data_IF_567986948047
#
_entry.id   IF_567986948047
#
_cell.length_a   1.000
_cell.length_b   1.000
_cell.length_c   1.000
_cell.angle_alpha   90.00
_cell.angle_beta   90.00
_cell.angle_gamma   90.00
#
_symmetry.space_group_name_H-M   'P 1'
#
loop_
_entity.id
_entity.type
_entity.pdbx_description
1 polymer ?
#
# COMPACT_ATOMS: atom_id res chain seq x y z
N UNK A 1 -10.29 6.36 -8.92
CA UNK A 1 -10.52 7.52 -9.48
C UNK A 1 -9.46 8.30 -10.22
N UNK A 2 -8.54 8.98 -9.30
CA UNK A 2 -7.87 9.67 -8.97
C UNK A 2 -6.77 9.27 -10.21
N UNK A 3 -6.33 8.27 -10.05
CA UNK A 3 -4.88 7.54 -10.48
C UNK A 3 -5.33 7.30 -11.90
N UNK A 4 -6.80 7.16 -12.31
CA UNK A 4 -7.45 6.98 -13.39
C UNK A 4 -7.43 8.07 -14.45
N UNK A 5 -7.88 8.52 -13.77
CA UNK A 5 -7.90 10.15 -14.67
C UNK A 5 -6.73 10.73 -15.04
N UNK A 6 -5.19 10.69 -13.39
CA UNK A 6 -4.54 11.08 -14.14
C UNK A 6 -3.76 10.28 -15.59
N UNK A 7 -4.08 9.19 -15.82
CA UNK A 7 -3.94 7.88 -16.56
C UNK A 7 -3.93 7.93 -17.86
N UNK A 8 -5.58 8.78 -18.14
CA UNK A 8 -6.03 8.87 -19.17
C UNK A 8 -6.19 10.02 -20.10
N UNK A 9 -5.28 11.03 -18.96
CA UNK A 9 -4.89 12.25 -19.57
C UNK A 9 -3.78 12.03 -20.13
N UNK A 10 -3.73 12.83 -21.16
CA UNK A 10 -2.19 12.61 -21.98
C UNK A 10 -1.05 13.43 -21.91
N UNK A 11 -1.55 14.81 -21.10
CA UNK A 11 -0.87 15.96 -20.41
C UNK A 11 0.13 15.23 -18.63
N UNK A 12 -0.62 14.50 -18.08
CA UNK A 12 -0.55 13.79 -16.73
C UNK A 12 0.29 12.14 -16.80
N UNK A 13 -0.19 11.79 -17.63
CA UNK A 13 -0.09 10.19 -17.76
C UNK A 13 1.44 9.53 -17.63
N UNK A 14 2.43 10.93 -17.78
CA UNK A 14 3.66 10.71 -17.93
C UNK A 14 4.38 10.49 -16.33
N UNK A 15 3.61 10.88 -15.36
CA UNK A 15 4.29 10.45 -13.94
C UNK A 15 4.08 8.93 -13.81
N UNK A 16 3.21 7.68 -14.48
CA UNK A 16 3.61 6.55 -14.40
C UNK A 16 4.83 5.72 -14.83
N UNK A 17 5.44 6.85 -15.92
CA UNK A 17 6.49 6.25 -16.65
C UNK A 17 7.90 7.13 -15.87
N UNK A 18 8.66 5.96 -15.41
CA UNK A 18 9.53 6.39 -14.31
C UNK A 18 10.67 7.55 -14.76
N UNK A 19 11.03 7.03 -16.30
CA UNK A 19 12.06 7.52 -17.05
C UNK A 19 11.41 9.11 -17.87
N UNK A 20 10.24 8.96 -17.52
CA UNK A 20 9.35 9.95 -18.17
C UNK A 20 9.75 11.09 -17.57
N UNK A 21 8.93 10.52 -16.13
CA UNK A 21 8.61 11.35 -15.22
C UNK A 21 10.10 12.20 -14.70
N UNK A 22 11.00 11.69 -14.51
CA UNK A 22 12.44 11.90 -14.70
C UNK A 22 13.24 13.04 -15.72
N UNK A 23 12.39 13.19 -16.50
CA UNK A 23 12.84 13.64 -18.11
C UNK A 23 12.21 15.41 -17.54
N UNK A 24 11.14 15.27 -16.96
CA UNK A 24 10.09 16.62 -16.55
C UNK A 24 11.02 17.88 -15.81
N UNK A 25 11.10 18.72 -15.13
CA UNK A 25 11.13 19.66 -14.16
C UNK A 25 10.08 19.32 -12.92
N UNK A 26 10.45 19.92 -11.72
CA UNK A 26 9.68 19.47 -10.58
C UNK A 26 8.36 19.80 -10.56
N UNK A 27 8.24 21.38 -11.19
CA UNK A 27 6.79 21.88 -11.23
C UNK A 27 5.90 21.15 -12.36
N UNK A 28 6.49 20.57 -13.65
CA UNK A 28 5.78 19.83 -14.19
C UNK A 28 5.06 18.79 -13.20
N UNK A 29 5.58 17.68 -12.92
CA UNK A 29 5.89 16.54 -12.07
C UNK A 29 4.79 17.20 -11.05
N UNK A 30 5.26 18.06 -10.32
CA UNK A 30 3.93 18.60 -9.32
C UNK A 30 2.42 18.58 -9.99
N UNK A 31 2.47 19.47 -11.22
CA UNK A 31 1.49 20.20 -11.27
C UNK A 31 0.55 18.51 -11.84
N UNK A 32 0.86 17.50 -12.76
CA UNK A 32 0.44 16.98 -13.01
C UNK A 32 -0.58 15.74 -12.18
N UNK A 33 0.60 15.54 -10.61
CA UNK A 33 0.45 14.77 -9.23
C UNK A 33 -0.93 15.28 -8.72
N UNK A 34 -1.20 16.88 -9.10
CA UNK A 34 -2.18 17.77 -7.66
C UNK A 34 -3.44 18.02 -8.91
N UNK A 35 -3.46 17.72 -10.07
CA UNK A 35 -4.42 18.08 -10.92
C UNK A 35 -5.87 17.35 -10.85
N UNK A 36 -5.35 15.71 -10.60
CA UNK A 36 -6.66 14.86 -10.15
C UNK A 36 -6.40 14.76 -9.11
N UNK A 37 -5.57 14.95 -7.89
CA UNK A 37 -5.68 15.03 -6.46
C UNK A 37 -5.14 13.42 -6.38
N UNK A 38 -3.85 12.98 -6.68
CA UNK A 38 -2.82 12.03 -6.77
C UNK A 38 -2.41 12.06 -5.53
N UNK A 39 -1.69 13.45 -5.20
CA UNK A 39 -1.03 13.90 -4.15
C UNK A 39 -1.38 14.45 -3.73
N UNK A 40 -2.20 14.58 -2.87
CA UNK A 40 -2.49 15.80 -1.39
C UNK A 40 -1.66 16.65 -0.66
N UNK A 41 -0.46 16.28 -0.24
CA UNK A 41 0.62 16.98 -0.13
C UNK A 41 1.76 17.72 -0.81
N UNK A 42 1.53 18.55 -1.68
CA UNK A 42 1.91 18.48 -2.70
C UNK A 42 3.69 18.44 -3.23
N UNK A 43 4.41 19.28 -2.16
CA UNK A 43 5.08 18.99 -1.86
C UNK A 43 5.96 17.83 -1.46
N UNK A 44 5.81 17.45 -0.24
CA UNK A 44 6.25 16.03 0.27
C UNK A 44 6.04 14.88 -0.87
N UNK A 45 4.81 15.06 -1.61
CA UNK A 45 4.32 13.30 -2.44
C UNK A 45 4.95 13.84 -3.37
N UNK A 46 5.31 15.16 -3.84
CA UNK A 46 6.45 14.82 -5.27
C UNK A 46 7.29 14.35 -5.33
N UNK A 47 8.29 15.04 -3.65
CA UNK A 47 9.47 14.33 -3.81
C UNK A 47 9.39 12.89 -3.76
N UNK A 48 8.68 12.34 -2.88
CA UNK A 48 8.25 10.88 -2.56
C UNK A 48 8.18 10.06 -4.00
N UNK A 49 7.46 10.83 -4.69
CA UNK A 49 7.11 9.74 -6.09
C UNK A 49 8.36 10.09 -7.16
N UNK A 50 9.23 11.08 -6.88
CA UNK A 50 10.34 11.42 -7.95
C UNK A 50 11.70 10.66 -6.91
N UNK A 51 11.73 10.18 -6.03
CA UNK A 51 12.51 9.25 -5.12
C UNK A 51 12.20 7.92 -5.60
N UNK A 52 10.67 7.43 -5.60
CA UNK A 52 10.22 5.82 -5.88
C UNK A 52 10.70 5.71 -7.33
N UNK A 53 10.53 6.80 -8.28
CA UNK A 53 11.05 7.09 -9.92
C UNK A 53 12.10 6.89 -10.44
N UNK A 54 13.35 7.68 -9.35
CA UNK A 54 14.75 7.60 -9.13
C UNK A 54 15.44 6.20 -8.88
N UNK A 55 14.46 5.41 -7.92
CA UNK A 55 14.99 3.86 -7.21
C UNK A 55 14.47 3.15 -8.35
N UNK A 56 13.43 3.30 -9.01
CA UNK A 56 13.09 2.44 -10.71
C UNK A 56 13.58 2.25 -11.55
N UNK A 57 13.96 3.61 -11.74
CA UNK A 57 14.92 3.77 -12.81
C UNK A 57 16.61 2.87 -12.62
N UNK A 58 17.33 3.68 -10.92
CA UNK A 58 18.52 2.84 -10.94
C UNK A 58 18.44 1.39 -10.89
N UNK A 59 17.37 1.01 -10.32
CA UNK A 59 17.76 -0.98 -9.84
C UNK A 59 17.11 -1.25 -11.07
N UNK A 60 16.06 -0.87 -12.00
CA UNK A 60 15.50 -1.82 -12.83
C UNK A 60 14.83 -1.05 -14.51
N UNK A 61 15.73 -0.11 -14.17
CA UNK A 61 15.58 0.76 -15.70
C UNK A 61 14.35 1.39 -15.85
N UNK A 62 13.04 1.51 -14.76
CA UNK A 62 11.74 2.07 -14.88
C UNK A 62 10.87 0.63 -14.75
N UNK A 63 11.29 -0.58 -14.51
CA UNK A 63 10.13 -1.41 -14.58
C UNK A 63 10.21 -2.18 -13.11
N UNK A 64 9.18 -1.91 -12.44
CA UNK A 64 8.72 -2.46 -11.15
C UNK A 64 8.82 -4.08 -10.98
N UNK A 65 8.32 -4.87 -12.37
CA UNK A 65 8.28 -6.01 -12.31
C UNK A 65 9.17 -6.88 -12.18
N UNK A 66 10.91 -6.05 -12.73
CA UNK A 66 12.20 -7.05 -12.01
C UNK A 66 12.13 -6.94 -10.14
N UNK A 67 11.35 -6.18 -9.81
CA UNK A 67 11.60 -6.47 -8.57
C UNK A 67 11.21 -8.35 -8.10
N UNK A 68 10.01 -8.56 -8.82
CA UNK A 68 9.05 -9.79 -8.13
C UNK A 68 10.07 -10.60 -8.78
N UNK A 69 10.49 -10.63 -10.31
CA UNK A 69 11.01 -11.24 -10.85
C UNK A 69 12.12 -12.08 -9.46
N UNK A 70 13.07 -10.68 -9.00
CA UNK A 70 14.40 -10.98 -8.01
C UNK A 70 14.13 -11.66 -6.90
N UNK A 71 12.84 -11.07 -6.17
CA UNK A 71 12.43 -11.99 -4.99
C UNK A 71 11.71 -13.03 -5.47
N UNK A 72 11.63 -13.73 -6.37
CA UNK A 72 10.94 -15.21 -6.61
C UNK A 72 9.41 -14.51 -6.63
N UNK A 73 8.92 -13.53 -7.18
CA UNK A 73 7.02 -13.28 -6.57
C UNK A 73 7.04 -13.90 -5.11
N UNK A 74 7.63 -13.87 -3.75
CA UNK A 74 7.45 -13.78 -2.46
C UNK A 74 7.86 -12.79 -1.70
N UNK A 75 6.29 -12.35 -1.13
CA UNK A 75 5.46 -11.42 -0.20
C UNK A 75 7.29 -11.29 0.44
N UNK A 76 7.57 -12.08 1.19
CA UNK A 76 8.12 -12.01 2.37
C UNK A 76 9.59 -11.21 2.28
N UNK A 77 10.43 -12.29 0.76
CA UNK A 77 11.21 -11.54 0.40
C UNK A 77 11.07 -9.78 -0.38
N UNK A 78 9.87 -9.55 -0.78
CA UNK A 78 9.50 -8.51 -1.31
C UNK A 78 9.33 -7.37 -0.04
N UNK A 79 8.84 -7.61 0.78
CA UNK A 79 8.63 -6.61 2.29
C UNK A 79 10.39 -6.94 2.90
N UNK A 80 11.07 -7.71 2.64
CA UNK A 80 12.23 -7.86 3.54
C UNK A 80 13.23 -6.71 2.49
N UNK A 81 13.14 -6.32 0.87
CA UNK A 81 14.04 -5.88 0.42
C UNK A 81 13.37 -4.24 0.26
N UNK A 82 12.22 -4.06 0.14
CA UNK A 82 11.43 -2.89 0.26
C UNK A 82 12.15 -2.48 2.23
N UNK A 83 10.88 -2.77 3.25
CA UNK A 83 11.26 -2.64 4.31
C UNK A 83 12.50 -2.89 5.21
N UNK A 84 13.03 -3.23 4.74
CA UNK A 84 14.62 -3.40 5.57
C UNK A 84 16.07 -2.83 4.72
N UNK A 85 16.31 -3.66 3.69
CA UNK A 85 17.49 -3.82 2.65
C UNK A 85 17.87 -2.44 2.56
N UNK A 86 16.76 -2.04 1.77
CA UNK A 86 15.86 -0.91 0.78
C UNK A 86 14.97 0.50 1.49
N UNK A 87 15.54 0.68 2.37
CA UNK A 87 14.46 0.68 3.38
C UNK A 87 14.11 2.87 3.02
N UNK A 88 15.56 3.07 2.65
CA UNK A 88 15.80 4.37 2.01
C UNK A 88 15.32 5.22 1.21
N UNK A 89 15.37 3.51 -0.10
CA UNK A 89 15.00 3.84 -1.53
C UNK A 89 13.46 3.83 -1.48
N UNK A 90 12.48 3.57 -0.71
CA UNK A 90 11.25 3.23 -0.46
C UNK A 90 10.34 4.21 0.23
N UNK A 91 10.69 5.73 0.54
CA UNK A 91 9.77 6.23 1.08
C UNK A 91 7.92 5.81 0.94
N UNK A 92 7.51 6.28 2.06
CA UNK A 92 5.99 5.87 2.24
C UNK A 92 5.84 3.80 1.91
N UNK A 93 6.60 3.64 1.16
CA UNK A 93 6.45 2.13 0.72
C UNK A 93 7.12 1.47 1.60
N UNK A 94 7.96 1.43 1.91
CA UNK A 94 8.45 0.92 3.38
C UNK A 94 7.79 1.06 4.30
N UNK A 95 6.72 1.43 4.97
CA UNK A 95 5.89 1.41 5.98
C UNK A 95 5.25 0.25 5.86
N UNK A 96 4.95 -0.55 6.85
CA UNK A 96 4.08 -1.80 7.14
C UNK A 96 2.73 -1.75 6.75
N UNK A 97 1.70 -0.69 6.51
CA UNK A 97 0.49 -0.59 6.42
C UNK A 97 0.34 -0.17 4.74
N UNK A 98 1.36 0.52 4.20
CA UNK A 98 1.45 0.87 2.91
C UNK A 98 1.93 -0.19 1.93
N UNK A 99 2.95 -0.62 2.16
CA UNK A 99 3.24 -1.79 1.81
C UNK A 99 2.64 -3.42 1.82
N UNK A 100 2.06 -3.54 2.90
CA UNK A 100 0.61 -4.55 2.67
C UNK A 100 -0.32 -4.10 1.98
N UNK A 101 -0.33 -2.94 1.87
CA UNK A 101 -1.77 -2.79 1.16
C UNK A 101 -1.52 -2.59 -0.33
N UNK A 102 -0.26 -2.03 -0.72
CA UNK A 102 0.28 -2.39 -2.05
C UNK A 102 0.56 -3.74 -2.75
N UNK A 103 1.10 -4.31 -2.14
CA UNK A 103 1.10 -6.17 -2.53
C UNK A 103 -0.41 -6.45 -2.72
N UNK A 104 -1.43 -6.13 -1.96
CA UNK A 104 -2.53 -6.64 -1.82
C UNK A 104 -3.18 -5.79 -2.98
N UNK A 105 -3.20 -4.94 -3.43
CA UNK A 105 -3.27 -4.55 -4.51
C UNK A 105 -3.14 -5.00 -5.46
N UNK A 106 -2.01 -5.48 -5.70
CA UNK A 106 -1.73 -6.00 -7.04
C UNK A 106 -1.93 -7.23 -7.13
N UNK A 107 -2.04 -8.55 -5.77
CA UNK A 107 -2.74 -9.50 -5.72
C UNK A 107 -4.19 -9.31 -6.65
N UNK A 108 -4.88 -8.71 -5.75
CA UNK A 108 -6.45 -8.21 -6.23
C UNK A 108 -6.61 -8.17 -7.61
N UNK A 109 -5.57 -7.16 -8.13
CA UNK A 109 -6.48 -6.54 -9.07
C UNK A 109 -5.34 -6.44 -10.57
N UNK A 110 -4.70 -7.32 -10.51
CA UNK A 110 -3.79 -7.61 -11.83
C UNK A 110 -3.36 -9.27 -11.66
N UNK A 111 -2.59 -10.07 -12.48
CA UNK A 111 -2.99 -11.21 -13.19
C UNK A 111 -1.33 -11.66 -12.35
N UNK A 112 -0.68 -11.08 -11.21
CA UNK A 112 0.73 -11.35 -10.89
C UNK A 112 0.18 -12.54 -9.46
N UNK A 113 0.78 -13.46 -9.43
CA UNK A 113 0.63 -14.51 -8.92
C UNK A 113 1.94 -14.35 -7.53
N UNK A 114 1.70 -14.22 -6.46
CA UNK A 114 2.43 -14.24 -5.38
C UNK A 114 2.66 -15.14 -4.28
N UNK A 115 3.78 -15.99 -3.75
CA UNK A 115 4.08 -16.75 -3.35
C UNK A 115 3.87 -16.68 -1.78
N UNK A 116 3.55 -17.62 -0.99
CA UNK A 116 3.43 -17.10 -0.01
C UNK A 116 2.41 -15.81 0.77
N UNK A 117 1.11 -15.25 0.02
CA UNK A 117 -0.01 -14.44 0.32
C UNK A 117 -0.49 -14.38 1.70
N UNK A 118 0.06 -15.75 2.00
CA UNK A 118 -1.36 -15.53 3.82
C UNK A 118 -0.37 -15.06 4.72
N UNK A 119 1.40 -15.12 4.14
CA UNK A 119 2.21 -14.25 5.32
C UNK A 119 1.62 -12.87 4.88
N UNK A 120 0.63 -12.44 4.39
CA UNK A 120 0.57 -10.59 4.12
C UNK A 120 -0.30 -10.10 4.88
N UNK A 121 -0.21 -9.49 6.28
CA UNK A 121 -1.23 -9.01 7.43
C UNK A 121 -2.01 -7.98 6.36
N UNK A 122 -3.09 -7.84 7.54
CA UNK A 122 -4.18 -7.06 7.43
C UNK A 122 -3.35 -5.35 7.19
N UNK A 123 -3.73 -4.80 6.39
CA UNK A 123 -3.43 -2.88 6.87
C UNK A 123 -3.88 -2.09 7.82
N UNK A 124 -3.44 -1.71 8.59
CA UNK A 124 -3.84 -1.68 10.16
C UNK A 124 -3.99 -0.03 10.11
N UNK A 125 -4.95 0.31 9.53
CA UNK A 125 -5.48 2.06 9.18
C UNK A 125 -6.41 1.91 10.33
N UNK A 126 -6.61 3.28 10.23
CA UNK A 126 -7.70 3.45 11.54
C UNK A 126 -9.11 3.38 11.19
N UNK A 127 -9.50 3.01 10.19
CA UNK A 127 -10.17 2.07 9.72
C UNK A 127 -10.76 0.72 10.27
N UNK A 128 -9.53 0.08 10.29
CA UNK A 128 -9.27 -1.42 10.23
C UNK A 128 -9.04 -1.78 11.86
N UNK A 129 -8.53 -0.69 12.38
CA UNK A 129 -8.22 -0.93 13.93
C UNK A 129 -9.73 -0.29 14.91
N UNK A 130 -10.89 0.50 13.97
CA UNK A 130 -12.05 0.23 14.44
C UNK A 130 -12.85 -0.57 14.66
N UNK A 131 -12.94 -1.02 13.28
CA UNK A 131 -13.88 -2.25 12.84
C UNK A 131 -13.01 -3.47 14.30
N UNK A 132 -11.61 -3.78 14.13
CA UNK A 132 -11.48 -4.78 15.44
C UNK A 132 -11.71 -4.33 16.39
N UNK A 133 -11.79 -2.99 17.11
CA UNK A 133 -12.34 -2.87 18.13
C UNK A 133 -13.81 -2.85 18.28
N UNK A 134 -14.77 -2.43 17.13
CA UNK A 134 -16.13 -2.81 16.86
C UNK A 134 -16.53 -4.12 17.11
N UNK A 135 -15.79 -4.89 16.91
CA UNK A 135 -15.71 -6.63 17.05
C UNK A 135 -15.21 -7.14 18.52
N UNK A 136 -14.41 -6.00 19.52
CA UNK A 136 -14.28 -6.79 20.58
C UNK A 136 -12.92 -7.44 20.42
N UNK A 137 -12.29 -7.11 19.75
CA UNK A 137 -10.94 -7.83 19.30
C UNK A 137 -9.92 -7.50 20.35
N UNK A 138 -10.13 -5.95 20.06
CA UNK A 138 -9.37 -4.94 20.80
C UNK A 138 -10.38 -4.21 22.29
N UNK A 139 -9.47 -3.83 22.89
CA UNK A 139 -10.14 -3.28 24.02
C UNK A 139 -9.97 -1.68 24.20
N UNK A 140 -11.32 -0.88 24.92
CA UNK A 140 -10.83 0.42 24.69
C UNK A 140 -9.38 1.07 25.18
N UNK A 141 -8.65 0.16 26.52
CA UNK A 141 -7.40 0.49 27.23
C UNK A 141 -6.56 0.29 25.56
N UNK A 142 -6.91 -0.70 24.63
CA UNK A 142 -5.59 -1.47 23.51
C UNK A 142 -5.79 -0.50 22.51
N UNK A 143 -6.96 0.43 22.77
CA UNK A 143 -7.29 1.37 21.75
C UNK A 143 -6.96 2.72 21.73
N UNK A 144 -6.30 2.99 23.11
CA UNK A 144 -5.31 4.09 23.01
C UNK A 144 -3.97 4.06 23.03
N UNK A 145 -2.92 2.63 23.08
CA UNK A 145 -1.94 2.72 23.11
C UNK A 145 -1.23 2.62 21.25
N UNK A 146 0.14 3.07 21.67
CA UNK A 146 1.17 3.13 20.56
C UNK A 146 0.47 1.94 19.74
N UNK A 147 0.45 0.61 20.37
CA UNK A 147 0.84 -0.49 19.29
C UNK A 147 -0.07 -0.97 19.03
N UNK A 148 -1.42 0.11 19.21
CA UNK A 148 -2.71 -0.36 18.81
C UNK A 148 -2.72 -1.38 17.22
N UNK A 149 -1.52 -1.17 16.54
CA UNK A 149 -1.80 -1.50 15.07
C UNK A 149 -0.87 -2.78 14.89
N UNK A 150 -0.37 -2.79 15.68
CA UNK A 150 0.93 -4.14 15.57
C UNK A 150 -0.15 -5.18 16.38
N UNK A 151 -1.35 -4.84 17.72
CA UNK A 151 -2.17 -5.64 18.13
C UNK A 151 -3.50 -6.28 17.33
N UNK A 152 -3.75 -4.94 16.33
CA UNK A 152 -4.45 -5.43 15.68
C UNK A 152 -4.22 -6.34 14.31
N UNK A 153 -3.15 -6.47 13.97
CA UNK A 153 -2.46 -7.26 13.25
C UNK A 153 -2.59 -8.89 13.96
N UNK A 154 -2.08 -8.68 15.12
CA UNK A 154 -1.58 -10.26 16.03
C UNK A 154 -2.96 -10.88 16.20
N UNK A 155 -4.31 -10.18 16.36
CA UNK A 155 -5.41 -10.12 16.99
C UNK A 155 -6.06 -11.17 15.62
N UNK A 156 -6.19 -10.62 14.67
CA UNK A 156 -6.54 -11.07 13.26
C UNK A 156 -5.55 -12.54 12.74
N UNK A 157 -4.08 -12.15 12.84
CA UNK A 157 -3.86 -13.41 12.92
C UNK A 157 -4.06 -14.80 13.81
N UNK A 158 -4.15 -14.70 14.82
CA UNK A 158 -4.53 -15.29 15.93
C UNK A 158 -5.86 -16.09 15.11
N UNK A 159 -6.68 -14.82 14.69
CA UNK A 159 -8.64 -15.61 14.97
C UNK A 159 -8.39 -16.21 13.31
N UNK A 160 -7.50 -15.98 12.53
CA UNK A 160 -7.79 -16.43 11.39
C UNK A 160 -7.24 -17.86 10.67
N UNK A 161 -6.08 -18.21 12.06
CA UNK A 161 -5.43 -19.21 11.88
C UNK A 161 -5.96 -20.79 11.82
N UNK A 162 -5.71 -21.82 10.89
CA UNK A 162 -6.09 -23.17 10.28
C UNK A 162 -7.66 -22.48 9.72
N UNK A 163 -8.41 -21.66 9.34
CA UNK A 163 -8.80 -20.75 8.90
C UNK A 163 -8.71 -21.19 7.13
N UNK A 164 -9.54 -20.80 5.74
CA UNK A 164 -9.40 -20.89 4.31
C UNK A 164 -9.01 -19.52 4.54
N UNK A 165 -9.38 -18.26 5.45
CA UNK A 165 -9.05 -17.40 5.15
C UNK A 165 -8.13 -16.68 5.48
N UNK A 166 -7.22 -15.94 4.81
CA UNK A 166 -5.83 -14.53 4.61
C UNK A 166 -6.49 -13.69 5.89
N UNK A 167 -5.51 -13.45 6.66
CA UNK A 167 -5.75 -11.72 7.32
C UNK A 167 -5.95 -10.55 6.41
N UNK A 168 -5.42 -10.26 5.03
CA UNK A 168 -5.28 -9.61 4.09
C UNK A 168 -6.86 -9.58 3.59
N UNK A 169 -6.91 -10.78 3.47
CA UNK A 169 -8.78 -10.86 2.37
C UNK A 169 -9.96 -10.50 3.09
N UNK A 170 -9.66 -9.89 4.72
CA UNK A 170 -10.78 -9.46 5.38
C UNK A 170 -10.60 -8.15 5.18
N UNK A 171 -9.48 -7.61 4.83
CA UNK A 171 -8.78 -6.28 4.90
C UNK A 171 -9.89 -4.71 4.56
N UNK A 172 -10.42 -5.53 3.22
CA UNK A 172 -11.45 -4.55 2.37
C UNK A 172 -12.93 -3.99 3.25
N UNK A 173 -12.94 -5.67 3.26
CA UNK A 173 -14.50 -5.50 3.85
C UNK A 173 -14.67 -4.99 5.40
N UNK A 174 -13.43 -4.94 6.69
CA UNK A 174 -13.57 -3.82 7.62
C UNK A 174 -13.23 -2.42 7.58
N UNK A 175 -12.54 -1.91 6.36
CA UNK A 175 -12.23 -0.89 5.97
C UNK A 175 -13.41 -0.38 5.56
N UNK A 176 -14.29 -0.84 4.73
CA UNK A 176 -15.55 -0.38 4.51
C UNK A 176 -16.61 -0.20 5.31
N UNK A 177 -16.92 -1.73 6.08
CA UNK A 177 -17.90 -1.68 6.96
C UNK A 177 -17.59 -0.49 8.68
N UNK A 178 -16.21 0.05 8.40
CA UNK A 178 -15.85 1.12 9.52
C UNK A 178 -16.30 2.91 8.49
N UNK A 179 -15.97 2.31 7.57
CA UNK A 179 -16.31 4.01 6.88
C UNK A 179 -17.91 4.39 6.98
N UNK A 180 -18.23 2.85 6.31
CA UNK A 180 -19.68 3.09 6.38
C UNK A 180 -20.48 3.55 7.89
N UNK A 181 -20.24 3.66 8.46
CA UNK A 181 -20.30 3.91 10.29
C UNK A 181 -20.83 2.68 10.92
N UNK A 182 -20.06 1.32 10.54
CA UNK A 182 -20.70 -0.11 11.16
C UNK A 182 -22.02 -0.47 11.18
N UNK A 183 -22.84 0.50 9.69
CA UNK A 183 -24.01 -0.10 9.13
C UNK A 183 -24.18 -1.51 8.68
N UNK A 184 -24.77 -2.48 9.14
CA UNK A 184 -25.37 -3.81 8.21
C UNK A 184 -25.21 -3.70 7.07
N UNK A 185 -24.79 -4.46 6.31
CA UNK A 185 -25.03 -4.80 4.46
C UNK A 185 -26.20 -5.57 4.57
N UNK A 186 -27.45 -4.86 4.37
CA UNK A 186 -28.62 -5.39 4.24
C UNK A 186 -29.30 -5.19 2.57
#
# INVERSE_FOLDING_TARGET
KSALMTYEDAETRFIFDPIECLKRPYAEVQSALIKYRVALQKDKQTEIWLKLCETMVELWNGDIRKLFDECDYDVNRIRKFIQIDNKKKFPYLSGTKICNYWLYVLYQYTNIRFKNIEDLNVAPDTHVVKSTHKLGLISDEELTSSEVQTLAIERWNELLKGTEFKPIDIHTALWLWSRNGFRSLD
#
